data_IF_465852863176
#
_entry.id   IF_465852863176
#
_cell.length_a   1.000
_cell.length_b   1.000
_cell.length_c   1.000
_cell.angle_alpha   90.00
_cell.angle_beta   90.00
_cell.angle_gamma   90.00
#
_symmetry.space_group_name_H-M   'P 1'
#
loop_
_entity.id
_entity.type
_entity.pdbx_description
1 polymer ?
#
# COMPACT_ATOMS: atom_id res chain seq x y z
N UNK A 1 11.30 21.31 -2.75
CA UNK A 1 9.93 21.16 -3.44
C UNK A 1 9.80 19.64 -3.31
N UNK A 2 8.96 19.17 -2.00
CA UNK A 2 8.58 17.89 -2.43
C UNK A 2 8.18 17.32 -3.15
N UNK A 3 8.28 16.78 -4.18
CA UNK A 3 7.33 16.23 -5.13
C UNK A 3 7.33 14.69 -4.75
N UNK A 4 6.35 14.39 -4.35
CA UNK A 4 5.61 13.13 -3.89
C UNK A 4 4.30 12.68 -3.75
N UNK A 5 3.27 13.00 -4.75
CA UNK A 5 1.65 12.85 -5.09
C UNK A 5 1.75 12.60 -6.74
N UNK A 6 3.05 13.49 -7.45
CA UNK A 6 2.57 13.29 -8.55
C UNK A 6 2.98 11.73 -9.29
N UNK A 7 2.90 10.67 -8.99
CA UNK A 7 3.29 9.63 -9.79
C UNK A 7 2.02 8.28 -9.99
N UNK A 8 0.95 8.71 -8.88
CA UNK A 8 0.20 8.07 -9.14
C UNK A 8 -0.94 8.41 -10.36
N UNK A 9 -1.38 7.60 -11.21
CA UNK A 9 -2.36 7.28 -12.34
C UNK A 9 -3.69 6.70 -11.72
N UNK A 10 -3.38 6.07 -10.95
CA UNK A 10 -5.13 5.40 -10.66
C UNK A 10 -4.81 5.35 -9.07
N UNK A 11 -5.79 5.00 -7.99
CA UNK A 11 -5.81 4.78 -6.82
C UNK A 11 -6.82 4.41 -6.46
N UNK A 12 -6.48 3.47 -5.67
CA UNK A 12 -7.93 2.83 -4.99
C UNK A 12 -7.84 2.13 -3.36
N UNK A 13 -8.75 2.80 -2.64
CA UNK A 13 -8.73 2.59 -1.58
C UNK A 13 -9.65 1.65 -0.91
N UNK A 14 -9.26 -0.01 -0.05
CA UNK A 14 -10.23 -0.76 0.37
C UNK A 14 -10.65 -0.99 1.50
N UNK A 15 -11.72 -0.70 2.59
CA UNK A 15 -11.65 -0.88 3.90
C UNK A 15 -11.93 -2.57 4.25
N UNK A 16 -11.00 -3.46 4.71
CA UNK A 16 -11.47 -4.45 4.98
C UNK A 16 -11.45 -4.76 6.96
N UNK A 17 -12.33 -3.93 7.58
CA UNK A 17 -12.03 -4.71 9.16
C UNK A 17 -11.18 -3.76 9.55
N UNK A 18 -9.90 -4.55 10.28
CA UNK A 18 -8.79 -4.06 10.91
C UNK A 18 -7.83 -3.61 10.12
N UNK A 19 -7.78 -4.05 8.57
CA UNK A 19 -7.06 -3.58 7.41
C UNK A 19 -7.77 -2.73 6.40
N UNK A 20 -6.83 -1.84 6.01
CA UNK A 20 -7.09 -0.99 4.83
C UNK A 20 -6.00 -1.44 3.61
N UNK A 21 -6.74 -1.28 2.56
CA UNK A 21 -6.03 -1.95 1.14
C UNK A 21 -5.53 -0.60 0.41
N UNK A 22 -4.55 -0.17 -0.37
CA UNK A 22 -4.54 1.05 -0.91
C UNK A 22 -3.41 0.73 -2.31
N UNK A 23 -4.73 0.45 -3.53
CA UNK A 23 -3.84 0.17 -4.61
C UNK A 23 -3.67 0.76 -5.48
N UNK A 24 -2.30 1.51 -5.59
CA UNK A 24 -1.99 2.65 -6.76
C UNK A 24 -1.14 1.91 -7.94
N UNK A 25 -2.13 2.76 -8.97
CA UNK A 25 -0.95 2.20 -10.22
C UNK A 25 -0.01 3.33 -10.62
N UNK A 26 1.19 3.13 -10.82
CA UNK A 26 2.65 4.54 -10.89
C UNK A 26 2.96 4.75 -11.72
N UNK A 27 3.54 5.06 -12.90
CA UNK A 27 4.40 4.91 -13.88
C UNK A 27 6.39 5.29 -13.22
N UNK A 28 6.66 4.40 -14.20
CA UNK A 28 8.48 4.83 -13.80
C UNK A 28 8.60 5.54 -15.01
N UNK A 29 9.95 6.17 -14.65
CA UNK A 29 10.36 7.24 -15.54
C UNK A 29 10.47 6.60 -17.14
N UNK A 30 10.47 5.66 -17.73
CA UNK A 30 10.53 4.85 -18.44
C UNK A 30 8.88 4.54 -19.46
N UNK A 31 7.93 4.83 -18.90
CA UNK A 31 7.05 4.93 -19.26
C UNK A 31 6.13 3.50 -18.87
N UNK A 32 6.93 2.81 -18.08
CA UNK A 32 6.02 1.38 -17.59
C UNK A 32 5.30 1.59 -16.35
N UNK A 33 3.94 0.72 -16.63
CA UNK A 33 3.08 1.11 -15.42
C UNK A 33 3.29 -0.51 -14.32
N UNK A 34 3.26 0.01 -13.21
CA UNK A 34 3.51 -1.00 -12.33
C UNK A 34 2.40 -0.59 -10.98
N UNK A 35 1.81 -1.61 -10.02
CA UNK A 35 0.99 -1.44 -9.00
C UNK A 35 1.95 -1.76 -7.89
N UNK A 36 1.05 -0.81 -7.01
CA UNK A 36 2.05 -0.79 -5.56
C UNK A 36 0.47 -0.72 -4.74
N UNK A 37 0.74 -2.04 -3.92
CA UNK A 37 -0.26 -2.80 -2.74
C UNK A 37 -0.30 -2.80 -1.77
N UNK A 38 -0.12 -1.33 -0.95
CA UNK A 38 -0.17 -1.12 0.77
C UNK A 38 -1.52 -1.64 1.78
N UNK A 39 -1.11 -2.70 2.18
CA UNK A 39 -1.44 -2.73 3.61
C UNK A 39 -1.23 -1.90 4.83
N UNK A 40 -2.41 -0.80 5.65
CA UNK A 40 -1.97 -1.12 6.64
C UNK A 40 -3.49 -1.50 7.46
N UNK A 41 -2.56 -2.51 8.27
CA UNK A 41 -3.27 -3.13 9.54
C UNK A 41 -3.14 -2.09 10.83
N UNK A 42 -4.51 -2.72 11.31
CA UNK A 42 -4.74 -1.49 12.89
C UNK A 42 -4.06 -2.94 13.73
N UNK A 43 -2.71 -2.74 14.21
CA UNK A 43 -2.32 -3.54 15.82
C UNK A 43 -2.93 -3.06 16.85
N UNK A 44 -2.91 -3.97 17.80
CA UNK A 44 -3.01 -3.33 19.75
C UNK A 44 -2.08 -3.77 20.08
N UNK A 45 -0.90 -2.92 21.02
CA UNK A 45 -0.18 -3.16 21.23
C UNK A 45 -0.44 -3.14 22.83
N UNK A 46 -0.31 -4.41 23.56
CA UNK A 46 -0.27 -4.65 24.76
C UNK A 46 0.93 -4.35 25.37
N UNK A 47 1.73 -2.93 25.57
CA UNK A 47 2.53 -2.61 26.49
C UNK A 47 1.72 -2.20 28.26
N UNK A 48 1.77 -2.81 29.29
CA UNK A 48 1.36 -2.36 30.66
C UNK A 48 -0.04 -2.56 30.97
N UNK A 49 -0.36 -1.51 31.76
CA UNK A 49 -1.85 -1.68 31.99
C UNK A 49 -2.87 -0.96 31.07
N UNK A 50 -2.66 -0.02 30.16
CA UNK A 50 -3.27 0.18 28.95
C UNK A 50 -3.33 -0.16 27.46
N UNK A 51 -3.77 -0.79 26.68
CA UNK A 51 -3.69 -1.32 25.13
C UNK A 51 -3.24 -0.03 24.19
N UNK A 52 -2.50 -0.23 23.53
CA UNK A 52 -2.83 1.16 22.49
C UNK A 52 -2.61 0.54 20.82
N UNK A 53 -3.09 1.69 20.60
CA UNK A 53 -3.51 1.10 18.63
C UNK A 53 -2.35 1.66 18.28
N UNK A 54 -1.56 0.42 17.58
CA UNK A 54 -1.06 1.33 16.38
C UNK A 54 -1.57 0.52 14.84
N UNK A 55 -0.38 1.11 13.67
CA UNK A 55 -0.67 0.74 12.50
C UNK A 55 0.54 0.28 12.01
N UNK A 56 0.35 -1.44 11.67
CA UNK A 56 2.37 -1.53 10.82
C UNK A 56 1.38 -1.65 9.18
N UNK A 57 2.10 -1.15 8.22
CA UNK A 57 2.31 -1.23 6.94
C UNK A 57 2.93 -2.25 6.00
N UNK A 58 2.69 -2.51 5.32
CA UNK A 58 3.20 -3.77 4.42
C UNK A 58 3.16 -2.94 3.11
N UNK A 59 3.56 -3.41 1.57
CA UNK A 59 3.70 -2.42 1.01
C UNK A 59 4.64 -3.44 0.13
N UNK A 60 4.10 -4.08 -1.55
CA UNK A 60 4.48 -4.76 -2.51
C UNK A 60 4.48 -3.88 -3.77
N UNK A 61 5.67 -3.86 -4.43
CA UNK A 61 5.82 -3.32 -5.98
C UNK A 61 5.55 -4.45 -6.94
N UNK A 62 4.11 -4.58 -7.80
CA UNK A 62 4.27 -5.46 -8.81
C UNK A 62 4.46 -5.10 -10.33
N UNK A 63 5.30 -5.37 -10.82
CA UNK A 63 5.75 -5.08 -11.96
C UNK A 63 4.72 -5.73 -13.35
N UNK A 64 4.82 -5.61 -14.26
CA UNK A 64 3.92 -6.03 -15.22
C UNK A 64 4.65 -7.05 -16.13
N UNK A 65 5.22 -7.30 -15.60
CA UNK A 65 5.97 -9.45 -16.22
C UNK A 65 5.82 -9.77 -15.28
N UNK A 66 5.68 -9.74 -13.89
CA UNK A 66 4.90 -10.71 -12.73
C UNK A 66 3.87 -11.04 -12.48
N UNK A 67 3.02 -10.40 -13.56
CA UNK A 67 1.64 -10.53 -13.09
C UNK A 67 0.49 -11.78 -13.38
N UNK A 68 1.45 -12.63 -14.44
CA UNK A 68 0.93 -13.78 -14.70
C UNK A 68 1.45 -15.20 -13.71
N UNK A 69 2.38 -14.79 -13.49
CA UNK A 69 2.87 -15.38 -12.10
C UNK A 69 1.97 -15.09 -10.22
N UNK A 70 1.99 -14.09 -10.21
CA UNK A 70 1.27 -13.39 -9.17
C UNK A 70 -0.20 -13.73 -9.39
N UNK A 71 -1.17 -13.43 -10.33
CA UNK A 71 -2.62 -13.45 -10.78
C UNK A 71 -2.78 -15.46 -11.05
#
# INVERSE_FOLDING_TARGET
>A
MKKTENDIIFSKTIKAGKRIYYLDVKENRKGELFLVITESKQVTINTGDKPEQSFEKHKIFLYREDFNNFF
#
